data_IF_046223430876
#
_entry.id   IF_046223430876
#
_cell.length_a   1.000
_cell.length_b   1.000
_cell.length_c   1.000
_cell.angle_alpha   90.00
_cell.angle_beta   90.00
_cell.angle_gamma   90.00
#
_symmetry.space_group_name_H-M   'P 1'
#
loop_
_entity.id
_entity.type
_entity.pdbx_description
1 polymer ?
#
# COMPACT_ATOMS: atom_id res chain seq x y z
N UNK A 1 3.06 -22.28 -15.64
CA UNK A 1 3.66 -21.17 -14.35
C UNK A 1 2.75 -21.68 -13.23
N UNK A 2 3.63 -21.27 -11.93
CA UNK A 2 3.03 -21.37 -10.76
C UNK A 2 2.29 -20.17 -10.44
N UNK A 3 1.07 -19.94 -9.92
CA UNK A 3 0.19 -18.93 -9.58
C UNK A 3 1.47 -17.96 -8.96
N UNK A 4 1.69 -18.33 -8.05
CA UNK A 4 3.17 -16.97 -7.51
C UNK A 4 3.73 -16.48 -8.85
N UNK A 5 4.14 -17.04 -9.20
CA UNK A 5 4.92 -16.40 -10.88
C UNK A 5 4.08 -15.95 -11.67
N UNK A 6 2.85 -16.18 -11.85
CA UNK A 6 1.42 -15.56 -12.44
C UNK A 6 0.92 -14.08 -11.97
N UNK A 7 1.12 -14.28 -10.55
CA UNK A 7 0.62 -12.69 -9.86
C UNK A 7 2.26 -12.34 -9.78
N UNK A 8 3.27 -12.57 -9.58
CA UNK A 8 4.58 -11.69 -9.74
C UNK A 8 4.53 -10.68 -11.09
N UNK A 9 4.16 -11.71 -12.30
CA UNK A 9 4.15 -11.26 -13.73
C UNK A 9 3.05 -9.92 -13.70
N UNK A 10 1.95 -10.48 -13.54
CA UNK A 10 0.60 -9.24 -12.92
C UNK A 10 1.19 -7.90 -12.23
N UNK A 11 1.58 -7.95 -11.27
CA UNK A 11 2.58 -6.89 -10.26
C UNK A 11 3.27 -6.44 -11.22
N UNK A 12 3.79 -6.33 -11.98
CA UNK A 12 4.75 -5.97 -12.84
C UNK A 12 4.05 -5.29 -13.92
N UNK A 13 3.37 -5.19 -14.89
CA UNK A 13 2.33 -5.32 -15.62
C UNK A 13 1.36 -4.17 -15.16
N UNK A 14 1.08 -3.77 -13.52
CA UNK A 14 0.40 -3.19 -12.68
C UNK A 14 1.15 -1.87 -12.61
N UNK A 15 2.62 -2.21 -12.19
CA UNK A 15 2.99 -0.76 -12.05
C UNK A 15 3.85 -0.19 -13.32
N UNK A 16 4.30 -1.31 -14.15
CA UNK A 16 4.27 -0.27 -15.66
C UNK A 16 3.10 0.48 -16.35
N UNK A 17 1.56 0.39 -15.73
CA UNK A 17 1.02 0.86 -15.97
C UNK A 17 0.37 2.37 -14.86
N UNK A 18 1.49 2.44 -13.90
CA UNK A 18 1.29 3.95 -12.65
C UNK A 18 0.52 3.09 -11.63
N UNK A 19 0.48 1.83 -11.35
CA UNK A 19 -0.33 1.89 -10.24
C UNK A 19 0.89 1.48 -9.10
N UNK A 20 0.40 1.94 -7.85
CA UNK A 20 0.86 1.50 -6.50
C UNK A 20 0.24 0.18 -6.29
N UNK A 21 0.98 -1.23 -6.50
CA UNK A 21 0.67 -2.36 -5.96
C UNK A 21 1.15 -2.77 -4.62
N UNK A 22 0.14 -3.75 -3.74
CA UNK A 22 0.74 -4.03 -2.79
C UNK A 22 0.02 -5.61 -2.47
N UNK A 23 0.85 -6.46 -2.43
CA UNK A 23 0.65 -7.55 -1.70
C UNK A 23 -0.18 -8.05 -0.44
N UNK A 24 -1.53 -8.19 -0.30
CA UNK A 24 -2.33 -8.64 0.56
C UNK A 24 -2.24 -10.16 1.39
N UNK A 25 -1.44 -10.15 2.54
CA UNK A 25 -0.60 -11.22 2.90
C UNK A 25 -1.85 -11.71 4.49
N UNK A 26 -2.20 -10.34 5.01
CA UNK A 26 -2.72 -10.65 6.37
C UNK A 26 -3.89 -9.13 6.32
N UNK A 27 -5.10 -9.51 6.43
CA UNK A 27 -6.23 -8.52 6.65
C UNK A 27 -6.86 -9.11 7.25
N UNK A 28 -7.96 -8.08 7.64
CA UNK A 28 -8.95 -8.46 8.67
C UNK A 28 -10.58 -9.03 8.01
N UNK A 29 -10.74 -9.12 6.77
CA UNK A 29 -11.47 -9.18 5.76
C UNK A 29 -10.96 -10.82 4.99
N UNK A 30 -11.96 -11.84 5.22
CA UNK A 30 -11.76 -13.18 4.75
C UNK A 30 -12.13 -12.91 3.55
N UNK A 31 -11.35 -13.60 2.37
CA UNK A 31 -11.54 -14.06 1.12
C UNK A 31 -11.38 -12.70 -0.12
N UNK A 32 -10.57 -11.75 0.54
CA UNK A 32 -10.05 -10.76 0.14
C UNK A 32 -8.88 -11.11 -1.01
N UNK A 33 -9.25 -10.57 -2.56
CA UNK A 33 -8.40 -10.48 -3.28
C UNK A 33 -6.89 -10.40 -2.98
N UNK A 34 -5.75 -11.03 -3.92
CA UNK A 34 -4.48 -10.80 -3.36
C UNK A 34 -3.73 -10.01 -3.50
N UNK A 35 -4.37 -8.79 -4.01
CA UNK A 35 -3.64 -7.63 -4.52
C UNK A 35 -4.83 -6.51 -4.75
N UNK A 36 -4.05 -5.59 -4.33
CA UNK A 36 -4.43 -4.22 -4.27
C UNK A 36 -4.04 -3.48 -4.97
N UNK A 37 -4.30 -2.69 -6.31
CA UNK A 37 -3.59 -1.77 -7.03
C UNK A 37 -4.66 -0.64 -7.70
N UNK A 38 -3.45 0.65 -6.79
CA UNK A 38 -3.98 1.89 -6.69
C UNK A 38 -3.60 2.71 -7.94
N UNK A 39 -4.29 3.27 -8.43
CA UNK A 39 -4.38 4.43 -9.61
C UNK A 39 -3.27 6.19 -8.80
N UNK A 40 -2.77 6.63 -9.32
CA UNK A 40 -1.84 8.08 -9.06
C UNK A 40 -3.48 8.54 -8.93
N UNK A 41 -2.79 9.74 -7.39
CA UNK A 41 -4.33 10.17 -7.53
C UNK A 41 -5.43 10.05 -7.12
N UNK A 42 -5.54 8.80 -6.67
CA UNK A 42 -6.84 7.76 -6.10
C UNK A 42 -7.22 8.33 -4.73
N UNK A 43 -8.40 9.10 -4.37
CA UNK A 43 -9.12 9.59 -3.37
C UNK A 43 -8.90 8.35 -1.75
N UNK A 44 -7.93 7.22 -1.97
CA UNK A 44 -7.70 6.26 -0.84
C UNK A 44 -7.08 6.79 -0.03
N UNK A 45 -7.02 6.39 1.51
CA UNK A 45 -6.20 7.02 2.41
C UNK A 45 -5.71 5.78 3.17
N UNK A 46 -4.26 6.07 3.40
CA UNK A 46 -3.34 5.01 3.77
C UNK A 46 -3.24 6.20 5.37
N UNK A 47 -3.95 5.07 6.73
CA UNK A 47 -3.70 5.81 8.10
C UNK A 47 -2.74 4.86 8.68
N UNK A 48 -1.68 5.47 8.74
CA UNK A 48 -0.83 5.04 10.19
C UNK A 48 -1.14 5.35 11.77
N UNK A 49 -1.53 4.69 12.38
CA UNK A 49 -2.40 4.61 13.44
C UNK A 49 -0.97 4.48 14.34
N UNK A 50 -0.59 5.33 15.68
CA UNK A 50 0.00 5.58 16.27
C UNK A 50 -0.68 5.99 17.63
N UNK A 51 -0.20 5.47 18.98
CA UNK A 51 -0.42 5.68 20.42
C UNK A 51 0.16 7.34 20.83
N UNK A 52 -0.58 8.00 21.52
CA UNK A 52 -0.89 9.34 21.67
C UNK A 52 0.68 10.21 21.14
N UNK A 53 1.96 9.55 22.14
CA UNK A 53 3.40 9.64 22.10
C UNK A 53 4.12 8.83 21.22
N UNK A 54 3.71 7.84 20.30
CA UNK A 54 4.66 6.86 19.20
C UNK A 54 5.03 7.45 18.31
N UNK A 55 6.36 7.17 18.19
CA UNK A 55 6.88 7.50 16.58
C UNK A 55 6.93 6.45 15.70
N UNK A 56 6.95 7.45 14.25
CA UNK A 56 7.14 6.62 13.25
C UNK A 56 8.78 5.86 13.42
N UNK A 57 8.92 4.47 12.91
CA UNK A 57 9.96 3.85 11.98
C UNK A 57 10.36 4.81 10.91
N UNK A 58 11.79 4.65 11.04
CA UNK A 58 12.89 5.38 9.44
C UNK A 58 11.63 4.65 8.64
N UNK A 59 11.05 3.31 8.21
CA UNK A 59 10.43 2.88 6.99
C UNK A 59 8.81 3.28 6.77
N UNK A 60 8.57 3.93 7.57
CA UNK A 60 7.20 4.31 8.13
C UNK A 60 7.10 5.58 7.40
N UNK A 61 8.47 6.45 7.64
CA UNK A 61 8.64 7.88 7.28
C UNK A 61 9.09 7.42 5.27
N UNK A 62 9.80 6.60 5.41
CA UNK A 62 9.65 6.46 3.84
C UNK A 62 8.80 5.94 2.98
N UNK A 63 7.89 5.62 3.56
CA UNK A 63 6.73 4.86 2.59
C UNK A 63 5.79 5.68 2.47
N UNK A 64 5.62 6.32 4.05
CA UNK A 64 4.55 7.73 3.43
C UNK A 64 5.06 8.60 2.56
N UNK A 65 6.25 8.88 2.52
CA UNK A 65 6.89 9.93 1.69
C UNK A 65 6.91 9.32 0.12
N UNK A 66 6.82 8.01 0.38
CA UNK A 66 6.56 6.84 -1.46
C UNK A 66 5.35 7.25 -2.01
N UNK A 67 4.26 6.77 -0.90
CA UNK A 67 2.37 7.31 -0.99
C UNK A 67 2.33 8.67 -1.22
N UNK A 68 2.92 9.84 -0.92
CA UNK A 68 2.74 10.75 -1.22
C UNK A 68 3.05 11.21 -2.72
N UNK A 69 4.39 11.40 -2.75
CA UNK A 69 5.02 10.96 -3.93
C UNK A 69 3.92 10.14 -5.23
N UNK A 70 3.20 9.40 -5.21
CA UNK A 70 2.60 8.84 -5.45
C UNK A 70 1.54 9.54 -5.59
N UNK A 71 0.87 10.38 -5.30
CA UNK A 71 -0.59 10.95 -5.19
C UNK A 71 -1.69 10.60 -4.00
N UNK A 72 -1.11 9.55 -3.71
CA UNK A 72 -1.76 8.90 -2.54
C UNK A 72 -1.71 9.76 -1.24
N UNK A 73 -3.23 9.73 -0.59
CA UNK A 73 -3.52 10.58 0.46
C UNK A 73 -2.54 9.69 1.93
N UNK A 74 -1.80 10.28 2.49
CA UNK A 74 -1.20 9.61 3.85
C UNK A 74 -1.82 10.41 5.21
N UNK A 75 -2.19 9.71 6.28
CA UNK A 75 -1.77 10.63 7.68
C UNK A 75 -1.40 9.64 8.93
N UNK A 76 -1.04 10.50 9.97
CA UNK A 76 -0.87 9.65 11.50
C UNK A 76 -1.24 9.87 12.35
N UNK A 77 -2.64 9.23 12.25
CA UNK A 77 -3.49 9.12 13.41
C UNK A 77 -2.94 8.53 14.53
N UNK A 78 -2.98 9.92 15.36
CA UNK A 78 -2.60 9.54 17.23
C UNK A 78 -4.09 9.78 18.31
N UNK A 79 -4.53 8.47 18.09
CA UNK A 79 -5.04 8.25 19.51
C UNK A 79 -4.63 7.92 20.94
#
# INVERSE_FOLDING_TARGET
>A
MTEQKIQSKRIKELEEQGYYVIKLVQTNKNGIPDLIAIPPECGVLFSEVKRPKGKLSKLQEFRIKELEIHGIRTEIYRG
#
